data_IF_954754553785
#
_entry.id   IF_954754553785
#
_cell.length_a   1.000
_cell.length_b   1.000
_cell.length_c   1.000
_cell.angle_alpha   90.00
_cell.angle_beta   90.00
_cell.angle_gamma   90.00
#
_symmetry.space_group_name_H-M   'P 1'
#
loop_
_entity.id
_entity.type
_entity.pdbx_description
1 polymer ?
#
# COMPACT_ATOMS: atom_id res chain seq x y z
N UNK A 1 -38.47 -35.55 -6.60
CA UNK A 1 -37.31 -35.40 -7.51
C UNK A 1 -36.06 -33.64 -6.57
N UNK A 2 -35.07 -33.78 -6.22
CA UNK A 2 -33.78 -33.97 -6.73
C UNK A 2 -33.92 -32.33 -7.12
N UNK A 3 -32.53 -31.27 -6.76
CA UNK A 3 -31.08 -31.84 -5.66
C UNK A 3 -31.35 -30.36 -4.16
N UNK A 4 -30.52 -31.15 -3.62
CA UNK A 4 -29.86 -30.21 -2.56
C UNK A 4 -28.58 -29.91 -3.69
N UNK A 5 -27.85 -29.22 -3.42
CA UNK A 5 -26.53 -28.28 -3.76
C UNK A 5 -26.19 -26.71 -3.92
N UNK A 6 -25.12 -26.17 -3.04
CA UNK A 6 -24.07 -26.64 -2.65
C UNK A 6 -23.65 -25.23 -1.84
N UNK A 7 -22.78 -25.43 -0.69
CA UNK A 7 -21.77 -23.99 -0.17
C UNK A 7 -20.72 -24.37 -1.27
N UNK A 8 -20.23 -22.75 -1.78
CA UNK A 8 -19.18 -22.23 -1.59
C UNK A 8 -18.71 -21.27 -1.19
N UNK A 9 -18.12 -21.28 0.32
CA UNK A 9 -17.52 -20.34 0.89
C UNK A 9 -16.17 -19.64 -0.25
N UNK A 10 -15.89 -18.99 -0.48
CA UNK A 10 -14.96 -18.24 -1.55
C UNK A 10 -14.07 -17.65 -0.25
N UNK A 11 -13.59 -18.64 0.93
CA UNK A 11 -12.22 -18.33 1.90
C UNK A 11 -11.54 -17.85 0.71
N UNK A 12 -10.89 -16.85 0.05
CA UNK A 12 -10.16 -16.21 -0.42
C UNK A 12 -8.87 -16.19 0.73
N UNK A 13 -7.99 -17.39 1.41
CA UNK A 13 -7.23 -17.12 1.33
C UNK A 13 -5.98 -16.54 0.41
N UNK A 14 -6.22 -15.28 0.06
CA UNK A 14 -4.96 -14.28 0.20
C UNK A 14 -3.85 -14.61 0.63
N UNK A 15 -2.71 -15.69 0.16
CA UNK A 15 -1.48 -15.90 -0.32
C UNK A 15 -1.01 -14.59 0.20
N UNK A 16 -0.19 -14.52 1.09
CA UNK A 16 0.57 -12.67 1.36
C UNK A 16 1.34 -12.64 0.37
N UNK A 17 0.41 -11.28 -0.28
CA UNK A 17 0.98 -10.56 -1.82
C UNK A 17 1.91 -10.56 -1.27
N UNK A 18 2.98 -10.92 -1.68
CA UNK A 18 4.89 -10.19 -1.60
C UNK A 18 5.21 -9.56 -0.87
N UNK A 19 5.37 -9.08 0.47
CA UNK A 19 5.60 -7.41 1.07
C UNK A 19 6.21 -6.55 0.05
N UNK A 20 7.29 -7.13 -1.12
CA UNK A 20 7.76 -6.16 -2.17
C UNK A 20 6.38 -5.84 -2.90
N UNK A 21 5.44 -5.99 -3.26
CA UNK A 21 4.25 -6.27 -3.76
C UNK A 21 3.54 -5.46 -3.92
N UNK A 22 3.41 -5.13 -2.24
CA UNK A 22 2.93 -3.77 -1.45
C UNK A 22 3.62 -2.93 -1.35
N UNK A 23 5.01 -2.35 -1.28
CA UNK A 23 5.96 -1.72 -0.97
C UNK A 23 5.83 -0.90 -2.60
N UNK A 24 5.29 -1.73 -3.71
CA UNK A 24 6.00 -0.95 -4.58
C UNK A 24 4.12 -0.11 -5.02
N UNK A 25 3.59 -0.77 -4.70
CA UNK A 25 1.83 0.06 -4.58
C UNK A 25 1.90 1.02 -3.85
N UNK A 26 2.48 1.53 -2.44
CA UNK A 26 2.33 2.35 -1.35
C UNK A 26 3.32 3.43 -2.43
N UNK A 27 4.78 3.24 -2.82
CA UNK A 27 5.25 4.24 -3.25
C UNK A 27 4.62 4.96 -4.45
N UNK A 28 3.87 4.01 -5.42
CA UNK A 28 3.19 4.53 -6.47
C UNK A 28 2.10 5.08 -5.83
N UNK A 29 1.22 5.32 -5.00
CA UNK A 29 0.16 5.81 -4.34
C UNK A 29 0.45 7.10 -4.09
N UNK A 30 1.86 7.18 -3.03
CA UNK A 30 2.59 8.43 -2.38
C UNK A 30 2.86 9.45 -3.43
N UNK A 31 3.44 8.41 -4.84
CA UNK A 31 4.08 9.40 -6.03
C UNK A 31 2.83 10.18 -6.54
N UNK A 32 1.89 9.30 -6.55
CA UNK A 32 0.42 9.91 -7.54
C UNK A 32 -0.48 11.57 -6.47
N UNK A 33 -0.19 10.95 -5.08
CA UNK A 33 -0.67 12.32 -4.18
C UNK A 33 0.10 13.27 -4.61
N UNK A 34 1.48 12.52 -4.63
CA UNK A 34 2.36 14.26 -5.09
C UNK A 34 2.45 14.98 -6.11
N UNK A 35 2.16 14.49 -7.24
CA UNK A 35 1.70 14.77 -8.31
C UNK A 35 0.23 15.57 -8.20
N UNK A 36 -1.09 15.11 -8.02
CA UNK A 36 -1.65 15.99 -7.45
C UNK A 36 -1.54 16.97 -6.67
N UNK A 37 -1.32 17.26 -5.79
CA UNK A 37 -0.68 18.13 -4.97
C UNK A 37 0.15 19.23 -5.69
N UNK A 38 1.34 18.79 -6.95
CA UNK A 38 1.81 20.10 -7.04
C UNK A 38 0.91 20.52 -8.65
N UNK A 39 0.16 19.66 -9.08
CA UNK A 39 -1.11 20.18 -9.80
C UNK A 39 -2.31 21.11 -8.82
N UNK A 40 -2.12 20.88 -7.82
CA UNK A 40 -3.13 21.47 -7.46
C UNK A 40 -2.23 23.28 -7.16
N UNK A 41 -1.13 23.22 -6.54
CA UNK A 41 -0.46 24.89 -6.12
C UNK A 41 0.03 25.24 -7.94
N UNK A 42 0.12 24.49 -8.86
CA UNK A 42 0.16 25.05 -10.15
C UNK A 42 -1.50 26.12 -11.25
N UNK A 43 -2.27 25.54 -10.82
CA UNK A 43 -3.62 25.92 -10.50
C UNK A 43 -3.40 27.69 -10.54
N UNK A 44 -3.78 28.12 -11.14
CA UNK A 44 -3.86 29.70 -11.31
C UNK A 44 -5.19 30.06 -9.67
N UNK A 45 -5.95 29.23 -9.59
CA UNK A 45 -7.17 29.47 -8.69
C UNK A 45 -6.73 28.11 -7.60
N UNK A 46 -5.12 28.08 -7.11
CA UNK A 46 -4.96 27.10 -6.56
C UNK A 46 -5.44 26.98 -5.37
N UNK A 47 -6.45 25.83 -4.95
CA UNK A 47 -6.40 25.74 -3.37
C UNK A 47 -5.64 24.65 -2.66
N UNK A 48 -4.80 25.59 -1.97
CA UNK A 48 -3.61 25.35 -0.95
C UNK A 48 -4.09 24.16 -0.22
N UNK A 49 -5.76 24.27 0.34
CA UNK A 49 -5.85 22.97 1.60
C UNK A 49 -6.15 21.57 0.36
N UNK A 50 -6.75 21.92 -0.45
CA UNK A 50 -6.49 20.64 -1.52
C UNK A 50 -5.18 19.83 -1.87
N UNK A 51 -3.96 20.88 -2.00
CA UNK A 51 -2.83 20.80 -1.97
C UNK A 51 -2.04 20.13 -0.60
N UNK A 52 -2.36 20.63 0.28
CA UNK A 52 -2.09 19.99 1.69
C UNK A 52 -2.66 18.90 1.97
N UNK A 53 -3.90 18.58 1.69
CA UNK A 53 -4.46 17.28 2.25
C UNK A 53 -3.78 15.83 1.21
N UNK A 54 -3.17 16.12 0.02
CA UNK A 54 -2.63 15.42 -1.19
C UNK A 54 -1.24 15.03 -0.48
N UNK A 55 -0.63 16.00 0.20
CA UNK A 55 0.79 15.57 0.84
C UNK A 55 0.67 14.53 2.09
N UNK A 56 -0.39 15.24 2.97
CA UNK A 56 -0.60 14.84 4.07
C UNK A 56 -1.18 13.15 3.69
N UNK A 57 -1.61 12.78 2.72
CA UNK A 57 -1.75 11.34 2.19
C UNK A 57 -0.48 10.50 1.87
N UNK A 58 0.38 11.14 1.33
CA UNK A 58 1.60 10.86 0.44
C UNK A 58 2.41 10.65 1.79
N UNK A 59 2.87 11.16 2.48
CA UNK A 59 3.15 11.34 4.16
C UNK A 59 2.66 10.14 4.66
N UNK A 60 1.76 9.92 4.93
CA UNK A 60 0.74 8.77 5.61
C UNK A 60 1.39 7.24 4.79
N UNK A 61 1.44 7.20 3.48
CA UNK A 61 1.60 6.20 2.29
C UNK A 61 3.44 5.57 2.90
N UNK A 62 3.82 6.96 2.76
CA UNK A 62 5.60 6.94 2.87
C UNK A 62 5.80 6.32 4.55
N UNK A 63 4.79 6.77 5.34
CA UNK A 63 5.08 6.04 6.96
C UNK A 63 4.55 4.41 6.87
N UNK A 64 4.01 4.45 6.33
CA UNK A 64 3.65 2.78 6.31
C UNK A 64 4.82 1.90 5.43
N UNK A 65 5.46 2.56 3.87
CA UNK A 65 6.65 1.99 3.33
C UNK A 65 7.20 1.72 4.48
N UNK A 66 7.93 2.90 5.13
CA UNK A 66 8.89 2.80 6.14
C UNK A 66 8.51 1.63 7.23
N UNK A 67 7.12 1.67 7.71
CA UNK A 67 6.77 0.53 8.71
C UNK A 67 6.98 -1.16 8.03
N UNK A 68 6.46 -1.04 6.91
CA UNK A 68 6.30 -2.33 6.03
C UNK A 68 7.43 -2.61 5.48
N UNK A 69 8.76 -1.71 5.00
CA UNK A 69 10.06 -2.22 5.19
C UNK A 69 10.96 -3.05 5.99
N UNK A 70 10.53 -2.46 7.61
CA UNK A 70 11.36 -2.50 8.68
C UNK A 70 11.28 -4.19 9.16
N UNK A 71 9.83 -4.56 8.66
CA UNK A 71 9.01 -5.67 8.69
C UNK A 71 9.81 -6.83 7.92
N UNK A 72 9.83 -6.29 6.70
CA UNK A 72 10.88 -7.09 4.99
C UNK A 72 11.94 -7.52 5.83
N UNK A 73 12.71 -6.58 6.23
CA UNK A 73 13.99 -6.64 6.80
C UNK A 73 14.19 -7.76 8.28
N UNK A 74 13.10 -7.33 9.05
CA UNK A 74 13.00 -8.26 10.00
C UNK A 74 12.85 -9.85 9.60
N UNK A 75 12.27 -10.10 8.77
CA UNK A 75 11.72 -11.35 8.32
C UNK A 75 12.93 -11.91 7.45
N UNK A 76 13.54 -11.37 6.67
CA UNK A 76 14.54 -12.05 6.08
C UNK A 76 16.24 -12.23 7.30
N UNK A 77 16.12 -11.07 7.90
CA UNK A 77 17.12 -11.74 8.81
C UNK A 77 16.85 -12.86 10.14
N UNK A 78 15.52 -13.30 10.01
CA UNK A 78 15.15 -14.30 10.75
C UNK A 78 15.36 -15.59 9.83
N UNK A 79 14.90 -15.77 8.45
CA UNK A 79 15.13 -16.56 8.01
C UNK A 79 16.55 -16.78 7.41
N UNK A 80 17.63 -15.71 7.13
CA UNK A 80 18.74 -16.45 7.14
C UNK A 80 19.16 -16.57 8.35
N UNK A 81 19.25 -16.31 10.04
CA UNK A 81 19.40 -17.65 11.10
C UNK A 81 19.03 -18.48 11.13
N UNK A 82 18.48 -19.31 10.09
CA UNK A 82 17.64 -20.41 10.29
C UNK A 82 18.14 -21.25 9.38
N UNK A 83 19.11 -20.45 8.23
CA UNK A 83 19.96 -21.25 6.97
C UNK A 83 21.37 -21.54 7.73
N UNK A 84 21.88 -21.22 8.62
CA UNK A 84 23.05 -21.04 9.44
C UNK A 84 23.20 -22.08 10.14
#
# INVERSE_FOLDING_TARGET
>A
MSRQAETSAIKSQAKPKRPILALSGLCNDAADHVARARVALFDETADTETAMNQLDDAITLLKSVVAASKSVLKENEAALKKTA
#
